data_IF_797037972397
#
_entry.id   IF_797037972397
#
_cell.length_a   1.000
_cell.length_b   1.000
_cell.length_c   1.000
_cell.angle_alpha   90.00
_cell.angle_beta   90.00
_cell.angle_gamma   90.00
#
_symmetry.space_group_name_H-M   'P 1'
#
loop_
_entity.id
_entity.type
_entity.pdbx_description
1 polymer ?
#
# COMPACT_ATOMS: atom_id res chain seq x y z
N UNK A 1 -18.42 77.49 32.72
CA UNK A 1 -19.24 76.32 31.19
C UNK A 1 -18.17 74.86 31.13
N UNK A 2 -18.66 74.07 31.67
CA UNK A 2 -17.44 72.94 31.61
C UNK A 2 -18.68 71.59 30.70
N UNK A 3 -18.25 71.08 29.47
CA UNK A 3 -17.89 70.79 28.33
C UNK A 3 -18.04 68.92 29.33
N UNK A 4 -19.28 68.11 29.05
CA UNK A 4 -18.76 66.68 29.76
C UNK A 4 -19.17 66.15 28.64
N UNK A 5 -17.51 65.12 27.87
CA UNK A 5 -17.12 64.47 26.85
C UNK A 5 -17.95 62.88 27.37
N UNK A 6 -19.09 62.89 26.62
CA UNK A 6 -19.39 61.61 26.52
C UNK A 6 -18.98 60.06 26.29
N UNK A 7 -18.34 59.37 26.95
CA UNK A 7 -17.41 58.06 27.01
C UNK A 7 -18.38 57.19 27.05
N UNK A 8 -19.10 56.67 25.73
CA UNK A 8 -20.53 55.92 25.88
C UNK A 8 -19.96 54.20 24.37
N UNK A 9 -19.19 54.82 23.53
CA UNK A 9 -19.34 54.23 22.18
C UNK A 9 -17.95 53.41 21.86
N UNK A 10 -17.44 53.09 22.93
CA UNK A 10 -15.60 52.16 23.21
C UNK A 10 -15.98 50.87 23.58
N UNK A 11 -16.46 50.21 24.16
CA UNK A 11 -17.22 49.17 24.99
C UNK A 11 -17.80 48.16 23.78
N UNK A 12 -18.56 48.36 23.14
CA UNK A 12 -19.34 47.21 22.36
C UNK A 12 -19.14 46.49 20.80
N UNK A 13 -17.48 46.88 20.24
CA UNK A 13 -16.67 46.69 19.74
C UNK A 13 -15.46 45.45 19.71
N UNK A 14 -15.47 45.19 21.29
CA UNK A 14 -14.51 44.10 21.54
C UNK A 14 -15.12 43.09 22.12
N UNK A 15 -16.33 42.67 22.11
CA UNK A 15 -16.84 41.47 22.59
C UNK A 15 -17.32 40.94 21.39
N UNK A 16 -17.52 41.39 19.61
CA UNK A 16 -17.88 40.43 19.21
C UNK A 16 -16.63 39.59 18.20
N UNK A 17 -15.43 40.00 18.17
CA UNK A 17 -14.53 39.70 18.20
C UNK A 17 -13.91 38.13 18.83
N UNK A 18 -14.46 37.44 19.93
CA UNK A 18 -13.70 36.44 21.02
C UNK A 18 -14.85 35.24 20.94
N UNK A 19 -15.95 35.36 19.77
CA UNK A 19 -17.28 34.66 19.88
C UNK A 19 -16.91 33.69 18.31
N UNK A 20 -15.88 33.64 17.32
CA UNK A 20 -15.67 32.71 16.11
C UNK A 20 -14.56 31.65 16.80
N UNK A 21 -13.98 31.66 17.95
CA UNK A 21 -12.65 30.41 17.97
C UNK A 21 -13.22 29.06 18.63
N UNK A 22 -14.44 29.19 18.76
CA UNK A 22 -15.22 27.73 19.61
C UNK A 22 -16.29 27.10 18.88
N UNK A 23 -15.37 26.57 17.25
CA UNK A 23 -16.11 25.11 17.25
C UNK A 23 -16.17 24.87 16.08
N UNK A 24 -14.31 24.43 16.14
CA UNK A 24 -14.20 23.17 15.08
C UNK A 24 -14.00 22.15 15.84
N UNK A 25 -15.09 21.53 16.17
CA UNK A 25 -15.79 20.12 16.54
C UNK A 25 -14.92 19.18 15.63
N UNK A 26 -13.73 18.84 15.51
CA UNK A 26 -13.29 17.91 14.43
C UNK A 26 -14.24 16.92 14.93
N UNK A 27 -15.35 17.05 13.50
CA UNK A 27 -15.91 15.49 13.45
C UNK A 27 -14.99 14.51 13.05
N UNK A 28 -14.37 13.80 14.35
CA UNK A 28 -13.91 12.46 13.86
C UNK A 28 -14.85 11.88 12.97
N UNK A 29 -14.09 12.20 11.50
CA UNK A 29 -14.54 11.13 10.58
C UNK A 29 -14.24 9.50 10.85
N UNK A 30 -15.80 8.90 11.31
CA UNK A 30 -15.95 7.44 11.64
C UNK A 30 -14.81 6.75 10.60
N UNK A 31 -13.46 6.78 10.39
CA UNK A 31 -12.68 6.26 9.69
C UNK A 31 -12.81 4.63 9.84
N UNK A 32 -13.24 4.31 8.64
CA UNK A 32 -13.96 2.63 8.40
C UNK A 32 -12.59 2.40 7.75
N UNK A 33 -12.05 1.55 7.95
CA UNK A 33 -10.72 0.18 7.79
C UNK A 33 -11.03 0.02 6.00
N UNK A 34 -9.94 0.55 5.35
CA UNK A 34 -9.99 -0.04 3.56
C UNK A 34 -10.40 -1.01 3.65
N UNK A 35 -11.23 -1.91 2.62
CA UNK A 35 -11.56 -3.30 2.01
C UNK A 35 -9.72 -3.61 1.87
N UNK A 36 -9.22 -3.42 2.29
CA UNK A 36 -8.14 -4.70 1.99
C UNK A 36 -8.26 -5.79 2.07
N UNK A 37 -7.78 -6.38 0.86
CA UNK A 37 -8.45 -7.96 0.44
C UNK A 37 -6.96 -8.66 0.64
N UNK A 38 -6.71 -9.58 1.84
CA UNK A 38 -5.93 -10.78 1.21
C UNK A 38 -6.34 -12.36 0.93
N UNK A 39 -5.69 -12.72 -0.44
CA UNK A 39 -6.62 -14.06 -0.78
C UNK A 39 -5.02 -14.79 -0.78
N UNK A 40 -5.33 -16.59 -0.87
CA UNK A 40 -4.61 -17.64 -0.83
C UNK A 40 -5.12 -18.64 -1.91
N UNK A 41 -4.11 -18.65 -3.14
CA UNK A 41 -4.85 -20.31 -3.62
C UNK A 41 -3.73 -21.06 -3.81
N UNK A 42 -3.98 -21.66 -3.50
CA UNK A 42 -2.98 -23.75 -3.51
C UNK A 42 -3.75 -23.97 -5.33
N UNK A 43 -2.65 -24.73 -5.85
CA UNK A 43 -2.40 -24.80 -7.48
C UNK A 43 -2.25 -24.00 -8.31
N UNK A 44 -2.14 -22.74 -8.06
CA UNK A 44 -1.34 -22.13 -9.13
C UNK A 44 -2.39 -21.21 -10.11
N UNK A 45 -3.55 -21.54 -9.19
CA UNK A 45 -4.97 -20.85 -10.48
C UNK A 45 -5.30 -19.97 -9.07
N UNK A 46 -5.70 -18.83 -9.68
CA UNK A 46 -6.28 -17.52 -9.29
C UNK A 46 -7.83 -17.83 -9.03
N UNK A 47 -8.22 -18.79 -8.53
CA UNK A 47 -9.35 -19.42 -8.81
C UNK A 47 -10.13 -19.66 -7.19
N UNK A 48 -11.01 -19.57 -6.63
CA UNK A 48 -11.81 -20.07 -6.09
C UNK A 48 -10.81 -20.18 -4.44
N UNK A 49 -10.21 -19.55 -4.16
CA UNK A 49 -9.04 -18.89 -3.90
C UNK A 49 -9.55 -18.65 -1.82
N UNK A 50 -8.75 -19.05 -1.08
CA UNK A 50 -9.55 -18.35 0.73
C UNK A 50 -9.18 -16.88 0.80
N UNK A 51 -10.43 -16.28 1.46
CA UNK A 51 -9.98 -14.65 1.58
C UNK A 51 -9.80 -15.18 2.80
N UNK A 52 -8.01 -14.52 3.11
CA UNK A 52 -7.50 -14.45 4.96
C UNK A 52 -7.69 -12.82 5.32
N UNK A 53 -9.13 -12.88 5.85
CA UNK A 53 -9.37 -11.46 6.31
C UNK A 53 -9.34 -11.99 7.81
N UNK A 54 -8.71 -12.41 8.45
CA UNK A 54 -8.15 -12.92 10.10
C UNK A 54 -7.11 -12.35 10.53
N UNK A 55 -7.43 -11.62 11.06
CA UNK A 55 -6.41 -11.03 11.50
C UNK A 55 -7.02 -9.01 12.31
N UNK A 56 -5.86 -8.73 12.83
CA UNK A 56 -5.84 -7.26 13.62
C UNK A 56 -5.36 -6.45 12.36
N UNK A 57 -6.71 -5.23 12.77
CA UNK A 57 -6.59 -3.82 11.66
C UNK A 57 -6.35 -2.77 12.65
N UNK A 58 -4.92 -1.73 12.66
CA UNK A 58 -5.15 -1.25 13.13
C UNK A 58 -4.95 0.60 12.66
N UNK A 59 -5.42 1.32 12.88
CA UNK A 59 -5.26 2.34 12.24
C UNK A 59 -3.89 3.37 12.96
N UNK A 60 -2.96 3.44 12.06
CA UNK A 60 -1.63 4.16 12.65
C UNK A 60 -1.30 5.42 12.06
N UNK A 61 -2.38 6.54 10.97
CA UNK A 61 -1.92 7.85 11.10
C UNK A 61 -3.52 8.03 10.44
N UNK A 62 -3.81 9.17 10.13
CA UNK A 62 -5.20 10.02 9.20
C UNK A 62 -5.58 8.81 8.07
N UNK A 63 -4.65 8.53 7.21
CA UNK A 63 -4.74 7.87 6.25
C UNK A 63 -4.30 6.15 5.89
N UNK A 64 -3.00 5.56 7.04
CA UNK A 64 -2.55 4.76 6.98
C UNK A 64 -3.51 3.76 7.80
N UNK A 65 -3.23 2.28 7.11
CA UNK A 65 -3.92 1.45 8.33
C UNK A 65 -3.02 -0.19 8.03
N UNK A 66 -2.65 -0.97 9.35
CA UNK A 66 -2.05 -1.53 9.75
C UNK A 66 -2.49 -3.18 9.71
N UNK A 67 -2.42 -4.11 9.00
CA UNK A 67 -2.93 -5.27 8.95
C UNK A 67 -1.88 -6.20 8.69
N UNK A 68 -2.27 -7.45 9.91
CA UNK A 68 -1.48 -8.14 10.39
C UNK A 68 -2.47 -9.63 11.17
N UNK A 69 -1.75 -10.90 9.96
CA UNK A 69 -2.87 -11.78 10.87
C UNK A 69 -1.63 -13.20 10.51
N UNK A 70 -2.41 -14.07 10.92
CA UNK A 70 -1.74 -15.46 10.92
C UNK A 70 -3.00 -16.59 10.25
N UNK A 71 -2.94 -17.71 9.22
CA UNK A 71 -3.83 -18.13 9.18
C UNK A 71 -3.32 -19.47 8.17
N UNK A 72 -3.37 -21.22 8.96
CA UNK A 72 -3.91 -21.90 8.45
C UNK A 72 -5.07 -22.97 8.12
N UNK A 73 -4.36 -23.76 7.25
CA UNK A 73 -5.58 -24.26 6.82
C UNK A 73 -5.56 -25.61 6.87
N UNK A 74 -6.51 -26.51 6.60
CA UNK A 74 -6.48 -27.84 6.70
C UNK A 74 -5.76 -29.05 5.48
N UNK A 75 -5.05 -28.15 4.66
CA UNK A 75 -4.58 -28.76 3.57
C UNK A 75 -2.59 -28.33 3.87
N UNK A 76 -2.72 -28.23 5.37
CA UNK A 76 -1.06 -27.94 5.45
C UNK A 76 -0.43 -26.61 5.09
N UNK A 77 -1.20 -25.74 4.82
CA UNK A 77 -0.44 -24.35 4.38
C UNK A 77 -1.02 -23.21 5.41
N UNK A 78 0.49 -22.83 6.13
CA UNK A 78 0.24 -21.51 7.10
C UNK A 78 0.74 -20.51 6.51
N UNK A 79 0.09 -19.36 6.55
CA UNK A 79 0.37 -18.10 6.01
C UNK A 79 0.33 -17.03 7.16
N UNK A 80 1.52 -16.29 7.55
CA UNK A 80 1.44 -14.73 8.60
C UNK A 80 2.08 -13.81 7.69
N UNK A 81 1.33 -12.01 7.62
CA UNK A 81 1.58 -11.19 6.93
C UNK A 81 1.54 -9.82 7.91
N UNK A 82 1.99 -8.98 7.15
CA UNK A 82 2.05 -7.71 8.18
C UNK A 82 1.98 -6.45 7.11
N UNK A 83 0.64 -5.65 6.72
CA UNK A 83 1.11 -5.08 5.95
C UNK A 83 0.45 -3.57 5.89
N UNK A 84 1.27 -2.58 5.99
CA UNK A 84 0.65 -1.07 5.73
C UNK A 84 -0.04 -0.44 4.86
N UNK A 85 -0.59 -0.06 4.47
CA UNK A 85 -1.65 0.31 3.40
C UNK A 85 -2.10 1.98 3.91
N UNK A 86 -1.91 2.42 2.28
CA UNK A 86 -2.57 3.88 2.70
C UNK A 86 -3.44 3.99 1.50
N UNK A 87 -4.83 3.72 1.65
CA UNK A 87 -5.67 4.42 0.07
C UNK A 87 -5.10 5.39 -0.83
N UNK A 88 -4.21 6.18 -0.70
CA UNK A 88 -3.14 7.16 -1.43
C UNK A 88 -2.29 6.88 -2.10
N UNK A 89 -2.11 6.09 -2.70
CA UNK A 89 -2.05 4.63 -2.47
C UNK A 89 -0.75 3.91 -2.32
N UNK A 90 -0.57 3.14 -1.52
CA UNK A 90 0.34 2.54 -1.60
C UNK A 90 0.40 1.41 -0.51
N UNK A 91 1.02 -0.04 -0.69
CA UNK A 91 0.81 -1.35 -0.56
C UNK A 91 2.65 -1.47 0.25
N UNK A 92 2.53 -1.63 1.60
CA UNK A 92 3.82 -2.35 1.92
C UNK A 92 4.19 -3.27 3.14
N UNK A 93 4.61 -4.07 2.93
CA UNK A 93 4.98 -4.89 3.83
C UNK A 93 5.37 -6.58 3.56
N UNK A 94 5.17 -7.24 4.54
CA UNK A 94 5.40 -8.89 4.47
C UNK A 94 4.75 -10.21 4.51
N UNK A 95 4.92 -11.32 3.65
CA UNK A 95 4.42 -12.43 4.58
C UNK A 95 5.28 -13.42 4.12
N UNK A 96 5.21 -14.45 5.34
CA UNK A 96 5.42 -15.67 5.36
C UNK A 96 4.50 -16.55 5.47
N UNK A 97 5.21 -17.93 4.25
CA UNK A 97 4.46 -18.67 3.84
C UNK A 97 4.88 -20.01 3.66
N UNK A 98 4.40 -21.18 4.77
CA UNK A 98 5.10 -22.25 4.70
C UNK A 98 3.93 -23.35 4.16
N UNK A 99 4.82 -24.08 3.39
CA UNK A 99 4.20 -25.67 2.89
C UNK A 99 4.25 -26.65 4.27
N UNK A 100 3.46 -26.99 4.55
CA UNK A 100 3.98 -27.89 5.89
C UNK A 100 3.11 -29.94 5.03
N UNK A 101 3.28 -29.78 3.84
CA UNK A 101 2.80 -31.06 3.21
C UNK A 101 3.88 -31.60 2.85
N UNK A 102 3.83 -33.04 2.04
CA UNK A 102 5.38 -33.77 1.15
C UNK A 102 5.23 -33.81 0.46
N UNK A 103 4.56 -32.50 -0.50
CA UNK A 103 4.85 -32.49 -1.79
C UNK A 103 5.06 -30.72 -1.73
N UNK A 104 5.46 -30.64 -3.21
CA UNK A 104 5.86 -29.44 -3.83
C UNK A 104 4.46 -28.62 -4.36
N UNK A 105 4.01 -27.30 -3.94
CA UNK A 105 3.03 -26.50 -4.13
C UNK A 105 2.86 -25.65 -4.63
N UNK A 106 2.13 -24.97 -6.03
CA UNK A 106 1.79 -23.90 -6.39
C UNK A 106 0.88 -22.89 -5.84
N UNK A 107 1.29 -21.81 -5.63
CA UNK A 107 0.82 -20.79 -5.09
C UNK A 107 0.55 -19.37 -5.56
N UNK A 108 -0.81 -19.03 -5.22
CA UNK A 108 -0.54 -17.76 -5.70
C UNK A 108 -1.39 -16.85 -4.65
N UNK A 109 -0.77 -15.61 -4.12
CA UNK A 109 -0.85 -14.30 -2.72
C UNK A 109 -1.59 -13.61 -3.56
N UNK A 110 -2.79 -12.95 -3.29
CA UNK A 110 -3.26 -11.84 -3.49
C UNK A 110 -3.54 -10.23 -2.85
N UNK A 111 -2.64 -9.52 -3.15
CA UNK A 111 -3.33 -8.44 -2.23
C UNK A 111 -4.01 -6.81 -3.46
N UNK A 112 -5.11 -6.75 -2.74
CA UNK A 112 -5.79 -5.67 -3.13
C UNK A 112 -6.32 -4.59 -2.01
N UNK A 113 -6.01 -3.60 -2.31
CA UNK A 113 -6.84 -2.27 -1.93
C UNK A 113 -7.25 -1.11 -2.57
N UNK A 114 -8.70 -1.14 -2.34
CA UNK A 114 -9.05 -0.11 -2.36
C UNK A 114 -8.53 1.44 -2.44
N UNK A 115 -8.68 2.13 -3.64
CA UNK A 115 -7.99 3.48 -3.82
C UNK A 115 -9.40 4.46 -3.42
N UNK A 116 -8.93 5.79 -3.22
CA UNK A 116 -10.13 7.21 -3.05
C UNK A 116 -9.36 8.18 -2.65
N UNK A 117 -8.82 9.28 -3.83
CA UNK A 117 -9.65 9.23 -4.87
C UNK A 117 -8.73 8.22 -5.81
N UNK A 118 -9.97 8.58 -7.02
CA UNK A 118 -9.18 7.66 -8.17
C UNK A 118 -8.16 8.42 -8.64
N UNK A 119 -7.00 8.12 -9.19
CA UNK A 119 -6.61 8.59 -10.14
C UNK A 119 -6.18 8.91 -11.61
N UNK A 120 -6.57 10.02 -12.13
CA UNK A 120 -6.31 9.62 -13.52
C UNK A 120 -5.23 9.85 -14.22
N UNK A 121 -4.07 9.72 -13.75
CA UNK A 121 -2.31 9.82 -14.38
C UNK A 121 -2.04 9.61 -13.42
N UNK A 122 -0.63 8.29 -13.62
CA UNK A 122 -0.49 7.81 -12.11
C UNK A 122 1.33 7.94 -12.87
N UNK A 123 2.22 7.49 -11.60
CA UNK A 123 3.69 7.25 -11.87
C UNK A 123 3.61 6.01 -10.60
N UNK A 124 4.30 4.86 -11.12
CA UNK A 124 4.10 3.82 -10.76
C UNK A 124 5.75 3.34 -10.08
N UNK A 125 6.21 2.60 -9.22
CA UNK A 125 7.18 2.26 -8.61
C UNK A 125 6.82 1.09 -7.56
N UNK A 126 8.15 0.10 -7.59
CA UNK A 126 7.56 -1.37 -6.59
C UNK A 126 9.01 -2.00 -6.53
N UNK A 127 9.15 -2.72 -5.37
CA UNK A 127 10.26 -3.45 -5.26
C UNK A 127 10.03 -4.68 -4.53
N UNK A 128 10.52 -5.84 -4.65
CA UNK A 128 10.29 -7.30 -4.01
C UNK A 128 11.56 -7.71 -3.23
N UNK A 129 11.60 -8.44 -2.07
CA UNK A 129 12.92 -9.36 -1.76
C UNK A 129 12.22 -10.59 -1.14
N UNK A 130 12.75 -11.66 -0.83
CA UNK A 130 13.00 -12.12 0.30
C UNK A 130 13.99 -13.45 0.83
N UNK A 131 12.97 -14.60 1.47
CA UNK A 131 14.19 -15.16 1.79
C UNK A 131 13.19 -17.21 2.10
N UNK A 132 14.06 -17.70 1.37
CA UNK A 132 13.82 -19.24 1.38
C UNK A 132 14.19 -20.02 2.68
N UNK A 133 13.67 -21.12 3.40
CA UNK A 133 14.35 -21.56 4.45
C UNK A 133 13.84 -23.13 3.97
N UNK A 134 15.03 -24.13 4.12
CA UNK A 134 14.83 -25.46 4.63
C UNK A 134 14.10 -25.94 6.23
N UNK A 135 12.71 -25.81 6.25
CA UNK A 135 12.02 -25.47 7.32
C UNK A 135 12.10 -26.91 8.13
N UNK A 136 11.65 -28.03 7.40
CA UNK A 136 11.92 -29.26 7.75
C UNK A 136 13.51 -30.32 7.95
N UNK A 137 14.67 -29.39 7.52
CA UNK A 137 15.98 -29.91 7.40
C UNK A 137 16.32 -31.08 6.60
N UNK A 138 15.08 -31.41 5.32
CA UNK A 138 15.83 -32.02 4.62
C UNK A 138 16.76 -32.18 3.87
N UNK A 139 17.61 -30.93 4.08
CA UNK A 139 18.85 -30.59 2.78
C UNK A 139 18.59 -30.30 2.32
N UNK A 140 17.46 -29.28 1.63
CA UNK A 140 17.14 -28.75 0.29
C UNK A 140 15.94 -28.27 0.71
N UNK A 141 15.90 -27.12 0.22
CA UNK A 141 14.78 -26.67 -0.28
C UNK A 141 14.88 -25.76 -1.54
N UNK A 142 13.24 -25.27 -2.00
CA UNK A 142 13.08 -24.56 -3.58
C UNK A 142 11.73 -23.74 -3.73
N UNK A 143 12.45 -22.83 -4.25
CA UNK A 143 11.24 -21.54 -4.37
C UNK A 143 11.48 -21.58 -6.22
N UNK A 144 10.16 -21.52 -6.85
CA UNK A 144 9.99 -21.43 -8.58
C UNK A 144 9.27 -20.57 -9.02
N UNK A 145 9.60 -19.83 -10.30
CA UNK A 145 7.58 -19.45 -10.41
C UNK A 145 7.31 -20.38 -11.07
N UNK A 146 5.92 -20.03 -11.20
CA UNK A 146 4.79 -20.81 -11.60
C UNK A 146 5.02 -20.70 -13.21
N UNK A 147 4.87 -21.26 -14.07
CA UNK A 147 5.15 -21.86 -15.28
C UNK A 147 5.83 -20.71 -16.20
N UNK A 148 7.04 -20.66 -15.55
CA UNK A 148 8.42 -19.41 -15.72
C UNK A 148 7.67 -17.95 -15.50
N UNK A 149 6.72 -17.92 -15.06
CA UNK A 149 5.86 -16.93 -15.31
C UNK A 149 6.99 -15.60 -13.99
N UNK A 150 6.40 -14.72 -13.68
CA UNK A 150 6.68 -13.50 -12.79
C UNK A 150 6.46 -14.05 -10.99
N UNK A 151 7.83 -14.22 -10.04
CA UNK A 151 7.23 -14.49 -8.74
C UNK A 151 6.52 -12.99 -8.53
N UNK A 152 6.36 -12.08 -8.73
CA UNK A 152 6.04 -10.35 -8.07
C UNK A 152 4.71 -9.47 -9.67
N UNK A 153 3.73 -9.46 -9.33
CA UNK A 153 3.03 -8.66 -10.09
C UNK A 153 2.47 -7.75 -9.58
N UNK A 154 2.91 -6.74 -9.99
CA UNK A 154 1.83 -5.23 -9.22
C UNK A 154 0.99 -5.22 -10.50
N UNK A 155 -0.55 -4.70 -10.03
CA UNK A 155 -1.59 -4.72 -10.55
C UNK A 155 -2.64 -3.07 -10.18
N UNK A 156 -3.12 -2.82 -11.11
CA UNK A 156 -3.98 -1.97 -11.40
C UNK A 156 -5.47 -2.02 -11.97
N UNK A 157 -6.57 -1.92 -10.90
CA UNK A 157 -7.62 -2.19 -11.31
C UNK A 157 -8.00 -3.64 -12.18
N UNK A 158 -6.91 -4.50 -11.29
CA UNK A 158 -6.92 -5.84 -11.79
C UNK A 158 -6.40 -6.52 -12.69
N UNK A 159 -5.72 -5.32 -13.92
CA UNK A 159 -4.66 -5.31 -14.75
C UNK A 159 -3.26 -5.11 -14.53
N UNK A 160 -2.38 -5.92 -15.49
CA UNK A 160 -1.15 -5.87 -15.32
C UNK A 160 -0.34 -4.73 -15.42
N UNK A 161 0.19 -4.31 -14.76
CA UNK A 161 1.71 -3.02 -14.64
C UNK A 161 3.12 -3.30 -14.67
N UNK A 162 3.21 -4.07 -13.74
CA UNK A 162 4.62 -4.07 -13.82
C UNK A 162 5.24 -5.62 -13.08
N UNK A 163 5.84 -5.90 -13.73
CA UNK A 163 6.19 -7.45 -13.07
C UNK A 163 7.56 -7.68 -12.27
N UNK A 164 8.55 -8.14 -11.44
CA UNK A 164 9.34 -8.80 -10.73
C UNK A 164 10.13 -9.99 -11.13
N UNK A 165 11.17 -10.35 -11.06
CA UNK A 165 11.63 -11.72 -10.75
C UNK A 165 10.75 -13.00 -11.80
N UNK A 166 11.24 -12.31 -13.22
CA UNK A 166 10.45 -13.93 -13.87
C UNK A 166 11.87 -15.07 -14.08
N UNK A 167 10.85 -16.21 -14.55
CA UNK A 167 11.62 -17.71 -14.30
C UNK A 167 12.86 -17.48 -12.86
N UNK A 168 12.05 -17.52 -11.54
CA UNK A 168 12.56 -17.74 -10.46
C UNK A 168 12.82 -19.43 -10.34
N UNK A 169 14.21 -19.12 -9.95
CA UNK A 169 14.75 -20.64 -9.09
C UNK A 169 15.84 -19.82 -8.06
N UNK A 170 15.34 -20.43 -6.91
CA UNK A 170 15.63 -19.93 -5.68
C UNK A 170 15.80 -21.37 -5.02
N UNK A 171 16.97 -21.96 -4.13
CA UNK A 171 17.43 -23.30 -3.68
C UNK A 171 18.50 -22.75 -2.43
N UNK A 172 18.01 -23.89 -1.22
CA UNK A 172 18.73 -23.89 -0.31
C UNK A 172 19.52 -25.41 -0.67
N UNK A 173 20.28 -25.68 -0.27
CA UNK A 173 21.47 -26.93 0.14
C UNK A 173 22.28 -27.45 0.84
N UNK A 174 21.34 -27.15 2.53
CA UNK A 174 22.06 -27.33 3.74
C UNK A 174 20.90 -27.11 4.90
N UNK A 175 20.73 -28.74 5.61
CA UNK A 175 19.53 -28.83 6.13
C UNK A 175 19.55 -27.34 7.39
N UNK A 176 18.33 -27.09 7.82
CA UNK A 176 17.60 -25.95 8.00
C UNK A 176 18.45 -24.60 7.77
N UNK A 177 18.63 -24.44 6.61
CA UNK A 177 19.60 -23.10 5.72
C UNK A 177 18.43 -22.16 5.30
N UNK A 178 19.06 -21.59 5.38
CA UNK A 178 18.30 -19.89 4.72
C UNK A 178 19.31 -19.10 3.72
N UNK A 179 18.15 -18.78 2.36
CA UNK A 179 18.85 -18.35 0.88
C UNK A 179 18.04 -16.84 1.14
N UNK A 180 18.52 -15.30 1.39
CA UNK A 180 18.08 -14.23 1.03
C UNK A 180 18.32 -13.88 -0.83
N UNK A 181 17.22 -13.14 -1.16
CA UNK A 181 17.06 -13.28 -2.64
C UNK A 181 16.69 -11.43 -2.71
N UNK A 182 16.97 -11.02 -4.20
CA UNK A 182 16.38 -9.82 -4.40
C UNK A 182 15.46 -10.16 -5.60
N UNK A 183 14.47 -9.99 -5.66
CA UNK A 183 13.27 -9.27 -6.90
C UNK A 183 13.74 -8.62 -7.49
N UNK A 184 14.60 -7.38 -6.91
CA UNK A 184 14.69 -5.70 -7.90
C UNK A 184 13.26 -5.07 -7.81
N UNK A 185 13.94 -4.30 -8.23
CA UNK A 185 12.96 -2.97 -7.76
C UNK A 185 12.64 -2.46 -9.42
N UNK A 186 11.38 -1.74 -10.01
CA UNK A 186 10.97 -0.76 -10.65
C UNK A 186 10.45 0.62 -10.37
N UNK A 187 10.74 1.64 -11.53
CA UNK A 187 10.16 3.11 -10.94
C UNK A 187 10.40 3.95 -10.40
N UNK A 188 12.21 3.23 -9.32
CA UNK A 188 12.84 4.24 -8.41
C UNK A 188 13.63 5.28 -9.25
N UNK A 189 13.86 5.41 -10.53
CA UNK A 189 14.49 6.54 -11.57
C UNK A 189 14.08 7.43 -11.66
N UNK A 190 15.00 8.39 -12.46
CA UNK A 190 13.97 9.78 -13.16
C UNK A 190 14.36 9.44 -14.62
N UNK A 191 13.56 9.72 -15.31
CA UNK A 191 11.78 10.39 -15.09
C UNK A 191 11.57 9.22 -14.57
N UNK A 192 10.66 9.41 -13.65
CA UNK A 192 9.75 8.09 -12.76
C UNK A 192 8.52 6.97 -14.00
N UNK A 193 8.62 6.02 -13.67
CA UNK A 193 7.88 4.77 -14.66
C UNK A 193 6.62 5.50 -14.99
N UNK A 194 5.69 6.27 -15.63
CA UNK A 194 4.41 6.15 -16.00
C UNK A 194 3.46 4.85 -15.43
N UNK A 195 2.69 5.22 -15.05
CA UNK A 195 1.69 3.96 -14.66
C UNK A 195 0.16 4.08 -15.21
N UNK A 196 -1.28 3.37 -15.48
CA UNK A 196 -2.22 3.87 -16.11
C UNK A 196 -3.14 4.60 -14.56
N UNK A 197 -4.40 5.13 -15.58
CA UNK A 197 -5.15 5.24 -14.60
C UNK A 197 -6.01 4.03 -13.83
N UNK A 198 -5.81 5.04 -12.28
CA UNK A 198 -6.40 3.95 -11.50
C UNK A 198 -7.37 4.12 -10.92
N UNK A 199 -8.80 3.62 -11.21
CA UNK A 199 -10.60 3.56 -11.20
C UNK A 199 -10.66 3.17 -9.32
N UNK A 200 -10.11 2.19 -9.09
CA UNK A 200 -10.40 1.49 -8.01
C UNK A 200 -9.42 0.57 -7.31
N UNK A 201 -8.64 0.11 -7.60
CA UNK A 201 -7.75 -0.64 -6.79
C UNK A 201 -6.55 -0.78 -7.29
N UNK A 202 -5.36 -0.98 -6.22
CA UNK A 202 -4.49 -1.26 -6.39
C UNK A 202 -3.60 -2.60 -6.14
N UNK A 203 -3.14 -2.98 -6.55
CA UNK A 203 -3.09 -4.54 -5.90
C UNK A 203 -0.97 -5.33 -6.36
N UNK A 204 -0.95 -6.50 -5.44
CA UNK A 204 0.09 -7.36 -5.73
C UNK A 204 -0.20 -8.61 -5.53
N UNK A 205 0.23 -9.25 -6.64
CA UNK A 205 0.11 -10.88 -6.99
C UNK A 205 1.29 -11.22 -6.59
N UNK A 206 1.71 -12.51 -6.12
CA UNK A 206 2.71 -13.43 -5.93
C UNK A 206 2.06 -14.78 -6.55
N UNK A 207 3.20 -15.50 -7.08
CA UNK A 207 2.99 -16.25 -8.14
C UNK A 207 3.99 -17.21 -7.85
N UNK A 208 4.12 -18.52 -7.28
CA UNK A 208 5.43 -19.05 -7.21
C UNK A 208 4.98 -20.93 -7.12
N UNK A 209 5.72 -21.83 -6.64
CA UNK A 209 5.92 -23.21 -6.41
C UNK A 209 7.26 -23.30 -5.30
N UNK A 210 6.51 -24.16 -4.04
CA UNK A 210 7.54 -24.13 -2.54
C UNK A 210 7.28 -25.34 -2.86
N UNK A 211 8.57 -25.95 -2.26
CA UNK A 211 8.80 -27.32 -1.73
C UNK A 211 7.93 -27.80 -0.67
N UNK A 212 8.07 -29.36 -0.41
CA UNK A 212 7.44 -29.74 0.37
C UNK A 212 8.29 -29.37 1.88
N UNK A 213 7.50 -28.99 2.76
CA UNK A 213 7.86 -29.00 4.32
C UNK A 213 8.68 -27.59 4.36
N UNK A 214 8.66 -27.14 3.75
CA UNK A 214 9.53 -25.39 3.47
C UNK A 214 8.82 -24.16 3.66
N UNK A 215 10.10 -22.86 3.77
CA UNK A 215 8.76 -21.91 3.84
C UNK A 215 10.01 -20.90 3.00
N UNK A 216 8.82 -19.77 2.83
CA UNK A 216 9.54 -18.61 2.24
C UNK A 216 8.85 -17.31 2.95
N UNK A 217 9.57 -16.78 2.58
CA UNK A 217 9.41 -15.00 3.35
C UNK A 217 9.73 -13.78 2.14
N UNK A 218 8.44 -13.33 1.75
CA UNK A 218 8.86 -12.18 1.11
C UNK A 218 8.48 -10.79 1.34
N UNK A 219 9.14 -9.46 1.39
CA UNK A 219 8.82 -7.77 1.58
C UNK A 219 8.75 -7.59 0.43
N UNK A 220 7.68 -6.62 0.48
CA UNK A 220 7.20 -6.02 -0.87
C UNK A 220 6.65 -4.56 -0.59
N UNK A 221 6.78 -3.57 -1.73
CA UNK A 221 6.12 -2.42 -1.97
C UNK A 221 5.35 -2.35 -3.20
N UNK A 222 4.28 -1.92 -3.41
CA UNK A 222 3.88 -1.00 -4.37
C UNK A 222 3.27 0.26 -4.41
N UNK A 223 3.88 1.10 -4.89
CA UNK A 223 3.19 2.42 -5.03
C UNK A 223 2.48 3.50 -6.05
N UNK A 224 1.73 4.20 -6.07
CA UNK A 224 1.35 4.32 -7.34
C UNK A 224 0.71 6.45 -7.39
N UNK A 225 2.00 7.07 -7.34
CA UNK A 225 1.60 8.45 -7.21
C UNK A 225 0.56 9.10 -8.20
N UNK A 226 -0.46 10.23 -8.06
CA UNK A 226 -0.77 10.70 -9.02
C UNK A 226 -0.02 12.12 -9.13
N UNK A 227 0.04 11.97 -10.79
CA UNK A 227 0.66 12.87 -11.77
C UNK A 227 -0.06 14.33 -11.50
N UNK A 228 0.28 15.42 -10.94
CA UNK A 228 -0.37 16.61 -11.09
C UNK A 228 -1.01 17.05 -12.23
N UNK A 229 -2.04 17.13 -12.63
CA UNK A 229 -2.54 17.99 -13.66
C UNK A 229 -2.08 19.78 -14.25
N UNK A 230 -1.62 19.44 -15.26
CA UNK A 230 -0.70 21.01 -15.72
C UNK A 230 -1.67 22.20 -15.38
N UNK A 231 -3.32 22.10 -15.39
CA UNK A 231 -4.19 22.46 -14.75
C UNK A 231 -4.14 23.37 -13.28
N UNK A 232 -3.70 22.21 -12.35
CA UNK A 232 -3.55 22.47 -10.70
C UNK A 232 -2.35 23.29 -11.01
N UNK A 233 -1.44 23.07 -11.60
CA UNK A 233 -0.15 24.20 -11.50
C UNK A 233 -0.53 25.91 -12.09
N UNK A 234 -0.88 25.47 -13.01
CA UNK A 234 -1.84 27.13 -13.94
C UNK A 234 -2.18 27.96 -12.69
N UNK A 235 -3.54 26.80 -11.83
CA UNK A 235 -4.43 27.78 -11.06
C UNK A 235 -3.87 28.18 -9.93
N UNK A 236 -2.64 27.71 -9.26
CA UNK A 236 -1.54 28.13 -8.38
C UNK A 236 -0.50 29.64 -8.97
N UNK A 237 -0.63 29.33 -9.97
CA UNK A 237 0.20 30.13 -10.23
C UNK A 237 -0.41 31.39 -10.62
N UNK A 238 -1.91 31.40 -11.37
CA UNK A 238 -2.65 32.45 -11.49
C UNK A 238 -3.49 32.96 -9.89
N UNK A 239 -3.37 32.32 -9.18
CA UNK A 239 -4.21 32.80 -7.84
C UNK A 239 -2.93 33.28 -6.96
N UNK A 240 -1.61 33.07 -6.90
CA UNK A 240 -0.39 34.03 -6.53
C UNK A 240 -0.11 35.54 -6.95
N UNK A 241 -0.64 35.38 -8.77
CA UNK A 241 -0.65 36.49 -9.41
C UNK A 241 -1.84 37.62 -8.49
N UNK A 242 -2.70 37.15 -8.46
CA UNK A 242 -4.09 37.76 -8.50
C UNK A 242 -3.60 38.46 -6.95
N UNK A 243 -3.09 37.51 -5.81
CA UNK A 243 -2.68 37.53 -4.63
C UNK A 243 -2.05 39.05 -4.71
N UNK A 244 -0.78 38.83 -5.22
CA UNK A 244 0.36 40.16 -5.64
C UNK A 244 -0.35 41.45 -6.15
N UNK A 245 -1.24 41.55 -6.80
CA UNK A 245 -1.61 42.58 -7.60
C UNK A 245 -2.32 43.04 -6.43
N UNK A 246 -3.76 42.52 -5.76
CA UNK A 246 -3.98 43.69 -4.37
C UNK A 246 -3.23 43.69 -3.60
N UNK A 247 -2.46 43.06 -2.96
CA UNK A 247 -1.05 44.22 -2.21
C UNK A 247 -0.63 45.18 -2.89
N UNK A 248 -0.54 45.95 -3.82
CA UNK A 248 0.02 46.90 -4.73
C UNK A 248 -1.11 48.13 -5.26
N UNK A 249 -1.64 47.97 -4.62
CA UNK A 249 -3.94 48.89 -4.32
C UNK A 249 -3.94 49.39 -3.29
N UNK A 250 -3.36 48.89 -2.32
CA UNK A 250 -3.25 49.41 -0.64
C UNK A 250 -2.31 50.63 -0.06
N UNK A 251 -1.22 50.86 -0.70
CA UNK A 251 -0.31 51.48 -0.09
C UNK A 251 -0.79 53.24 -0.96
#
# INVERSE_FOLDING_TARGET
MRRKRDMKNTITVVCALFSLVSATLESRADFTPPGFLFRVFEGGVASGGEACNFGSVNQVSATEWFFQGLHSNTTGTSISWSYLVDPDPFITGTFSLSNDTLFAKAYVVDFSLPISPAIAQSTVSGQMSGTLTDSNGSGSASMTSTDGGAVYTALADGMFVQSLMSNANQTVSSAFGTTSFSGGSFGQGLPPLAGPAINSTIGIRFSFTLSAGDSVSFSSIFVANPVPTPGALAMGILSLLVARRGRRRTA
#
